data_IF_327817027366
#
_entry.id   IF_327817027366
#
_cell.length_a   1.000
_cell.length_b   1.000
_cell.length_c   1.000
_cell.angle_alpha   90.00
_cell.angle_beta   90.00
_cell.angle_gamma   90.00
#
_symmetry.space_group_name_H-M   'P 1'
#
loop_
_entity.id
_entity.type
_entity.pdbx_description
1 polymer ?
#
# COMPACT_ATOMS: atom_id res chain seq x y z
N UNK A 1 -1.03 -5.87 6.75
CA UNK A 1 -2.42 -5.73 6.54
C UNK A 1 -3.14 -4.32 6.71
N UNK A 2 -3.51 -2.78 6.12
CA UNK A 2 -4.23 -1.67 6.03
C UNK A 2 -5.56 -2.03 6.32
N UNK A 3 -6.51 -1.56 7.55
CA UNK A 3 -7.50 -1.88 7.37
C UNK A 3 -8.35 -0.28 7.37
N UNK A 4 -9.12 0.19 6.73
CA UNK A 4 -10.24 1.46 6.54
C UNK A 4 -11.44 1.14 6.77
N UNK A 5 -12.02 1.88 8.52
CA UNK A 5 -13.26 1.77 8.43
C UNK A 5 -14.10 3.26 8.37
N UNK A 6 -15.30 3.33 8.25
CA UNK A 6 -16.02 4.58 8.15
C UNK A 6 -17.28 4.16 8.44
N UNK A 7 -18.20 5.48 8.60
CA UNK A 7 -19.86 5.46 8.84
C UNK A 7 -20.45 6.64 8.47
N UNK A 8 -21.18 6.78 6.89
CA UNK A 8 -22.07 7.71 6.70
C UNK A 8 -23.55 7.87 6.85
N UNK A 9 -23.90 8.70 8.23
CA UNK A 9 -25.27 8.86 8.83
C UNK A 9 -25.97 9.17 7.17
N UNK A 10 -27.48 8.91 7.47
CA UNK A 10 -28.63 9.65 6.48
C UNK A 10 -28.61 11.07 7.23
N UNK A 11 -28.53 11.89 6.13
CA UNK A 11 -29.67 13.15 6.74
C UNK A 11 -30.79 13.13 6.97
N UNK A 12 -30.60 13.04 8.58
CA UNK A 12 -32.41 13.36 8.90
C UNK A 12 -32.78 14.52 8.92
N UNK A 13 -33.85 14.99 8.63
CA UNK A 13 -34.32 16.38 9.16
C UNK A 13 -35.84 15.70 9.49
N UNK A 14 -36.73 16.14 10.54
CA UNK A 14 -38.04 16.05 10.97
C UNK A 14 -38.93 15.57 10.28
N UNK A 15 -39.77 15.08 9.69
CA UNK A 15 -41.12 15.34 8.44
C UNK A 15 -40.56 15.08 7.17
N UNK A 16 -39.04 14.93 7.04
CA UNK A 16 -39.08 14.80 5.49
C UNK A 16 -39.00 13.22 4.97
N UNK A 17 -39.94 13.19 4.41
CA UNK A 17 -40.16 11.68 3.55
C UNK A 17 -39.02 11.93 2.27
N UNK A 18 -38.22 10.58 2.23
CA UNK A 18 -37.72 10.28 1.22
C UNK A 18 -38.39 10.01 -0.29
N UNK A 19 -37.93 10.72 -1.39
CA UNK A 19 -38.70 10.25 -2.56
C UNK A 19 -37.37 9.13 -3.59
N UNK A 20 -36.63 9.54 -3.53
CA UNK A 20 -35.16 8.53 -3.60
C UNK A 20 -33.45 8.99 -3.02
N UNK A 21 -33.06 7.79 -2.76
CA UNK A 21 -31.85 7.72 -2.29
C UNK A 21 -30.50 7.41 -3.42
N UNK A 22 -30.28 7.91 -3.70
CA UNK A 22 -28.57 7.57 -4.53
C UNK A 22 -27.76 7.47 -3.88
N UNK A 23 -27.34 7.98 -2.87
CA UNK A 23 -26.39 8.22 -1.86
C UNK A 23 -26.09 7.42 -0.96
N UNK A 24 -25.03 5.99 -0.78
CA UNK A 24 -24.98 5.03 0.21
C UNK A 24 -25.06 5.94 1.50
N UNK A 25 -25.74 5.31 2.62
CA UNK A 25 -25.84 5.51 4.18
C UNK A 25 -25.37 4.01 4.61
N UNK A 26 -24.54 4.23 5.96
CA UNK A 26 -24.13 3.26 6.61
C UNK A 26 -22.73 3.09 6.76
N UNK A 27 -22.08 2.00 7.09
CA UNK A 27 -20.71 1.20 7.50
C UNK A 27 -19.71 1.17 6.22
N UNK A 28 -19.05 1.08 5.67
CA UNK A 28 -17.49 1.45 4.81
C UNK A 28 -16.47 0.40 5.52
N UNK A 29 -15.54 -0.82 4.95
CA UNK A 29 -14.96 -1.22 5.90
C UNK A 29 -14.19 -1.66 4.18
N UNK A 30 -12.95 -1.07 4.18
CA UNK A 30 -11.82 -1.91 3.25
C UNK A 30 -10.35 -1.88 3.78
N UNK A 31 -10.23 -3.19 3.15
CA UNK A 31 -8.82 -4.19 3.09
C UNK A 31 -7.75 -3.85 2.31
N UNK A 32 -6.15 -3.53 3.01
CA UNK A 32 -5.70 -3.77 1.42
C UNK A 32 -4.28 -4.20 2.04
N UNK A 33 -4.16 -4.84 1.35
CA UNK A 33 -2.71 -5.81 1.99
C UNK A 33 -1.56 -4.66 1.69
N UNK A 34 -0.45 -4.37 2.26
CA UNK A 34 0.79 -3.80 1.55
C UNK A 34 1.76 -5.03 1.84
N UNK A 35 2.81 -4.59 1.33
CA UNK A 35 3.62 -5.36 0.73
C UNK A 35 4.93 -5.28 2.11
N UNK A 36 6.00 -6.22 2.31
CA UNK A 36 7.10 -6.49 2.77
C UNK A 36 7.66 -5.20 3.42
N UNK A 37 8.12 -4.39 2.11
CA UNK A 37 8.84 -3.36 2.44
C UNK A 37 8.34 -1.96 2.90
N UNK A 38 7.07 -1.93 3.70
CA UNK A 38 6.75 -0.52 3.82
C UNK A 38 6.94 -0.45 5.76
N UNK A 39 7.06 0.64 5.62
CA UNK A 39 7.11 1.33 7.23
C UNK A 39 6.04 1.58 7.86
N UNK A 40 5.70 0.78 8.50
CA UNK A 40 3.97 0.96 9.16
C UNK A 40 4.23 1.44 10.05
N UNK A 41 5.26 2.08 10.78
CA UNK A 41 5.20 2.90 12.17
C UNK A 41 5.52 4.65 11.50
N UNK A 42 5.77 4.89 10.43
CA UNK A 42 5.52 6.04 9.79
C UNK A 42 4.19 6.32 9.00
N UNK A 43 3.28 5.31 8.82
CA UNK A 43 2.30 5.89 8.00
C UNK A 43 1.53 6.52 8.30
N UNK A 44 1.06 7.89 7.65
CA UNK A 44 0.42 8.99 8.20
C UNK A 44 -0.87 9.11 7.41
N UNK A 45 -2.40 10.24 7.82
CA UNK A 45 -3.49 9.97 7.05
C UNK A 45 -3.82 11.46 6.97
N UNK A 46 -4.51 11.86 5.89
CA UNK A 46 -5.10 13.41 6.07
C UNK A 46 -6.57 12.93 5.30
N UNK A 47 -7.75 13.66 6.02
CA UNK A 47 -8.78 13.63 5.70
C UNK A 47 -9.68 15.28 5.50
N UNK A 48 -9.93 15.52 4.23
CA UNK A 48 -9.79 16.97 3.34
C UNK A 48 -11.08 16.69 2.64
N UNK A 49 -12.09 17.05 2.57
CA UNK A 49 -13.10 17.67 1.49
C UNK A 49 -13.70 16.19 0.66
N UNK A 50 -14.16 15.23 2.56
CA UNK A 50 -14.85 14.24 1.92
C UNK A 50 -13.57 12.75 0.82
N UNK A 51 -12.32 13.25 1.23
CA UNK A 51 -11.37 12.43 0.52
C UNK A 51 -10.43 12.42 1.50
N UNK A 52 -10.06 10.62 2.19
CA UNK A 52 -8.95 10.28 3.19
C UNK A 52 -7.47 9.44 1.94
N UNK A 53 -7.12 10.71 2.66
CA UNK A 53 -5.30 10.25 1.66
C UNK A 53 -4.41 9.76 2.77
N UNK A 54 -3.94 8.77 2.39
CA UNK A 54 -2.97 8.06 3.21
C UNK A 54 -1.64 7.75 2.55
N UNK A 55 -0.80 8.08 3.58
CA UNK A 55 0.86 7.83 2.82
C UNK A 55 1.03 6.86 3.31
N UNK A 56 1.97 6.03 2.81
CA UNK A 56 2.57 4.66 3.01
C UNK A 56 4.20 4.42 2.71
N UNK A 57 4.67 5.33 3.74
CA UNK A 57 6.22 5.26 3.37
C UNK A 57 7.39 3.80 3.04
N UNK A 58 8.06 3.87 1.97
CA UNK A 58 8.81 2.33 2.11
C UNK A 58 9.57 2.39 3.03
N UNK A 59 10.18 1.63 3.49
CA UNK A 59 11.23 1.21 4.68
C UNK A 59 12.70 1.39 3.93
N UNK A 60 13.57 1.98 4.77
CA UNK A 60 14.58 2.26 4.20
C UNK A 60 15.32 1.06 3.72
N UNK A 61 15.18 -0.10 4.17
CA UNK A 61 15.83 -1.12 3.83
C UNK A 61 15.34 -1.66 2.52
N UNK A 62 13.91 -1.68 1.89
CA UNK A 62 13.51 -1.94 0.89
C UNK A 62 13.26 -0.85 -0.15
N UNK A 63 14.65 0.02 -0.43
CA UNK A 63 14.98 0.62 -1.12
C UNK A 63 15.91 -0.52 -2.28
N UNK A 64 16.23 -0.05 -3.41
CA UNK A 64 16.42 -1.08 -4.31
C UNK A 64 18.08 -0.43 -4.38
N UNK A 65 18.73 -1.71 -4.01
CA UNK A 65 20.42 -1.68 -3.77
C UNK A 65 21.15 -2.27 -4.93
N UNK A 66 22.04 -1.49 -5.14
CA UNK A 66 22.94 -1.80 -6.36
C UNK A 66 24.26 -3.48 -5.41
N UNK A 67 23.70 -4.22 -6.41
CA UNK A 67 24.78 -5.30 -6.17
C UNK A 67 26.33 -4.93 -7.40
N UNK A 68 27.23 -5.05 -6.89
CA UNK A 68 28.44 -5.29 -7.24
C UNK A 68 28.69 -6.51 -7.60
N UNK A 69 28.57 -6.59 -9.12
CA UNK A 69 29.19 -7.72 -9.72
C UNK A 69 31.10 -7.85 -9.33
N UNK A 70 31.78 -8.90 -8.72
CA UNK A 70 32.88 -9.20 -8.47
C UNK A 70 33.38 -10.11 -10.22
N UNK A 71 34.64 -9.38 -10.90
CA UNK A 71 35.05 -10.14 -11.73
C UNK A 71 35.93 -10.99 -11.27
N UNK A 72 36.39 -11.86 -10.96
CA UNK A 72 37.38 -12.67 -10.83
C UNK A 72 38.78 -12.97 -12.50
N UNK A 73 39.38 -12.19 -12.37
CA UNK A 73 40.25 -12.24 -13.69
C UNK A 73 41.36 -13.02 -13.76
N UNK A 74 41.28 -14.42 -13.23
CA UNK A 74 42.13 -15.53 -13.19
C UNK A 74 41.19 -16.57 -14.56
N UNK A 75 41.83 -16.31 -15.71
CA UNK A 75 41.26 -16.94 -16.79
C UNK A 75 42.27 -18.17 -16.70
N UNK A 76 40.97 -18.82 -16.00
CA UNK A 76 41.03 -20.51 -15.64
C UNK A 76 40.95 -21.54 -16.79
N UNK A 77 42.12 -21.58 -17.98
CA UNK A 77 42.09 -22.79 -18.86
C UNK A 77 41.50 -23.51 -18.47
N UNK A 78 40.11 -24.03 -18.89
CA UNK A 78 39.60 -25.88 -18.73
C UNK A 78 40.27 -26.48 -19.88
N UNK A 79 41.27 -26.86 -19.51
CA UNK A 79 41.83 -28.08 -20.23
C UNK A 79 40.80 -29.33 -20.30
N UNK A 80 40.50 -29.77 -21.34
CA UNK A 80 40.01 -30.79 -21.73
C UNK A 80 40.80 -32.03 -21.23
N UNK A 81 40.20 -32.84 -20.84
CA UNK A 81 41.21 -34.64 -20.42
C UNK A 81 41.44 -35.02 -21.68
N UNK A 82 42.00 -34.87 -22.57
CA UNK A 82 42.85 -35.87 -23.81
C UNK A 82 42.24 -37.42 -23.27
N UNK A 83 41.44 -38.50 -23.59
CA UNK A 83 41.40 -39.75 -23.80
C UNK A 83 41.55 -40.27 -24.75
#
# INVERSE_FOLDING_TARGET
MLTLSAQRSVRSAESVKWLTTERFSGSLRRQISLGDGVDAGKISARYDNGVLSVTIPLAEAAKPRKISVEHDSELRELTAASE
#
